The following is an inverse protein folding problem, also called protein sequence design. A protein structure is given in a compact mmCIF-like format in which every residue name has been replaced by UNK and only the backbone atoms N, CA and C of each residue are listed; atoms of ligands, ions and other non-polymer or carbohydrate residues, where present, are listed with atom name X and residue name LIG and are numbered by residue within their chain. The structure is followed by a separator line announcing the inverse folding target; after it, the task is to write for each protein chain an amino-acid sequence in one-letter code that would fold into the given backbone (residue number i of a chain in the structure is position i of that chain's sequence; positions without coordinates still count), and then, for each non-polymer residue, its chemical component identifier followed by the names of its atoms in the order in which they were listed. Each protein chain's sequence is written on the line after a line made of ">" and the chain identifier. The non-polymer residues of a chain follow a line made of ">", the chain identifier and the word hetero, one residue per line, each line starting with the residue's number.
data_IF_123472072199
#
_entry.id   IF_123472072199
#
_cell.length_a   1.000
_cell.length_b   1.000
_cell.length_c   1.000
_cell.angle_alpha   90.00
_cell.angle_beta   90.00
_cell.angle_gamma   90.00
#
_symmetry.space_group_name_H-M   'P 1'
#
loop_
_entity.id
_entity.type
_entity.pdbx_description
1 polymer ?
#
# COMPACT_ATOMS: atom_id res chain seq x y z
N UNK A 1 -44.29 -19.61 12.67
CA UNK A 1 -45.47 -18.54 13.31
C UNK A 1 -44.42 -17.85 14.37
N UNK A 2 -44.89 -16.56 14.49
CA UNK A 2 -44.05 -15.44 14.97
C UNK A 2 -43.31 -15.70 16.67
N UNK A 3 -43.38 -16.57 16.97
CA UNK A 3 -43.27 -17.07 18.46
C UNK A 3 -42.34 -19.03 18.27
N UNK A 4 -41.92 -18.65 17.51
CA UNK A 4 -40.64 -20.25 17.54
C UNK A 4 -39.43 -19.42 17.73
N UNK A 5 -38.56 -20.36 18.86
CA UNK A 5 -37.39 -19.99 18.27
C UNK A 5 -36.65 -20.38 17.53
N UNK A 6 -35.61 -19.37 17.18
CA UNK A 6 -34.69 -19.55 15.96
C UNK A 6 -33.70 -20.81 16.11
N UNK A 7 -33.63 -21.75 15.08
CA UNK A 7 -32.92 -22.76 15.42
C UNK A 7 -31.44 -23.03 15.81
N UNK A 8 -30.95 -21.82 16.12
CA UNK A 8 -29.40 -21.58 16.58
C UNK A 8 -29.53 -20.65 17.71
N UNK A 9 -30.48 -20.25 18.38
CA UNK A 9 -30.50 -19.75 19.74
C UNK A 9 -30.03 -20.61 20.87
N UNK A 10 -30.30 -22.10 21.15
CA UNK A 10 -29.40 -22.88 21.61
C UNK A 10 -28.16 -22.44 21.54
N UNK A 11 -27.42 -22.51 20.46
CA UNK A 11 -25.92 -22.47 20.40
C UNK A 11 -25.75 -21.23 20.54
N UNK A 12 -26.60 -19.91 20.39
CA UNK A 12 -25.70 -18.46 20.65
C UNK A 12 -25.81 -18.53 22.31
N UNK A 13 -26.76 -18.98 23.10
CA UNK A 13 -27.10 -19.02 24.04
C UNK A 13 -25.76 -19.59 25.06
N UNK A 14 -25.27 -20.83 24.51
CA UNK A 14 -24.44 -21.52 25.07
C UNK A 14 -22.99 -21.19 24.99
N UNK A 15 -22.90 -20.24 23.50
CA UNK A 15 -21.23 -19.51 23.41
C UNK A 15 -21.71 -18.29 24.21
N UNK A 16 -22.37 -17.34 24.63
CA UNK A 16 -22.41 -16.45 25.19
C UNK A 16 -22.52 -16.66 26.62
N UNK A 17 -23.22 -17.50 27.50
CA UNK A 17 -22.57 -18.38 28.03
C UNK A 17 -21.13 -18.75 28.72
N UNK A 18 -20.70 -19.47 27.61
CA UNK A 18 -19.00 -19.45 27.97
C UNK A 18 -18.26 -17.96 27.66
N UNK A 19 -18.64 -17.58 26.96
CA UNK A 19 -17.95 -16.01 26.57
C UNK A 19 -18.51 -15.30 27.93
N UNK A 20 -19.23 -15.67 28.51
CA UNK A 20 -19.26 -14.33 30.27
C UNK A 20 -18.90 -15.36 30.90
N UNK A 21 -18.30 -16.71 30.83
CA UNK A 21 -17.53 -17.02 32.36
C UNK A 21 -16.21 -17.43 31.93
N UNK A 22 -15.55 -15.68 30.72
CA UNK A 22 -14.39 -15.57 30.91
C UNK A 22 -13.64 -15.24 31.75
N UNK A 23 -12.58 -15.59 32.44
CA UNK A 23 -12.38 -14.92 33.90
C UNK A 23 -11.46 -13.39 33.08
N UNK A 24 -12.02 -12.70 34.32
CA UNK A 24 -11.30 -11.38 34.34
C UNK A 24 -9.73 -10.97 35.41
N UNK A 25 -8.45 -10.43 34.82
CA UNK A 25 -7.52 -10.52 35.42
C UNK A 25 -7.08 -11.96 35.98
N UNK A 26 -7.04 -13.11 35.53
CA UNK A 26 -6.49 -14.27 35.94
C UNK A 26 -5.39 -14.31 35.31
N UNK A 27 -4.61 -15.65 36.11
CA UNK A 27 -3.71 -16.04 35.36
C UNK A 27 -3.50 -16.91 34.37
N UNK A 28 -2.65 -17.48 33.71
CA UNK A 28 -2.22 -18.29 32.77
C UNK A 28 -3.14 -19.58 33.21
N UNK A 29 -2.94 -20.44 33.84
CA UNK A 29 -3.69 -21.53 34.29
C UNK A 29 -5.25 -21.42 34.35
N UNK A 30 -5.65 -20.09 34.66
CA UNK A 30 -7.17 -19.90 34.44
C UNK A 30 -7.86 -20.04 33.03
N UNK A 31 -6.77 -19.07 32.38
CA UNK A 31 -7.45 -18.87 30.98
C UNK A 31 -6.89 -20.62 30.25
N UNK A 32 -6.22 -20.92 30.68
CA UNK A 32 -6.04 -22.01 30.04
C UNK A 32 -6.88 -23.73 30.57
N UNK A 33 -7.32 -23.65 31.35
CA UNK A 33 -8.05 -24.17 32.41
C UNK A 33 -9.60 -23.76 31.57
N UNK A 34 -10.05 -22.37 31.28
CA UNK A 34 -11.36 -21.98 31.02
C UNK A 34 -11.22 -22.37 29.54
N UNK A 35 -10.53 -22.37 28.48
CA UNK A 35 -10.32 -22.81 27.09
C UNK A 35 -10.30 -24.28 26.92
N UNK A 36 -9.68 -24.94 28.02
CA UNK A 36 -9.54 -26.47 28.27
C UNK A 36 -11.34 -27.17 27.98
N UNK A 37 -12.39 -25.99 28.45
CA UNK A 37 -13.78 -26.05 28.49
C UNK A 37 -14.62 -25.82 27.27
N UNK A 38 -13.98 -25.47 26.19
CA UNK A 38 -14.47 -25.01 24.80
C UNK A 38 -15.56 -26.05 24.46
N UNK A 39 -16.64 -25.71 24.45
CA UNK A 39 -17.88 -26.46 24.05
C UNK A 39 -17.73 -27.10 23.00
N UNK A 40 -18.43 -28.11 22.70
CA UNK A 40 -17.98 -28.43 21.02
C UNK A 40 -20.02 -28.42 20.64
N UNK A 41 -20.50 -27.21 19.97
CA UNK A 41 -21.20 -26.61 19.41
C UNK A 41 -21.82 -27.84 18.63
N UNK A 42 -23.04 -28.00 18.27
CA UNK A 42 -23.70 -28.57 17.21
C UNK A 42 -24.48 -27.70 16.85
N UNK A 43 -24.56 -27.21 15.79
CA UNK A 43 -25.85 -25.97 14.94
C UNK A 43 -26.94 -27.61 14.44
N UNK A 44 -28.20 -27.83 15.01
CA UNK A 44 -29.77 -28.76 14.60
C UNK A 44 -30.54 -28.11 13.80
N UNK A 45 -29.87 -28.06 12.78
CA UNK A 45 -31.03 -27.49 11.63
C UNK A 45 -32.41 -28.31 11.97
N UNK A 46 -33.54 -28.03 11.52
CA UNK A 46 -34.71 -27.95 11.38
C UNK A 46 -34.36 -29.03 9.27
N UNK A 47 -35.24 -30.04 9.55
CA UNK A 47 -35.52 -30.70 7.94
C UNK A 47 -36.27 -29.45 7.20
N UNK A 48 -36.65 -29.15 5.74
CA UNK A 48 -37.03 -28.96 4.96
C UNK A 48 -37.34 -27.26 4.57
N UNK A 49 -36.31 -26.42 5.39
CA UNK A 49 -36.17 -25.13 5.15
C UNK A 49 -36.03 -25.00 3.71
N UNK A 50 -36.59 -23.36 3.08
CA UNK A 50 -36.63 -23.10 2.08
C UNK A 50 -35.96 -21.79 1.44
N UNK A 51 -36.08 -21.48 0.72
CA UNK A 51 -35.37 -19.66 0.25
C UNK A 51 -34.83 -19.17 0.90
N UNK A 52 -35.16 -18.18 1.64
CA UNK A 52 -34.40 -17.05 2.72
C UNK A 52 -34.14 -17.66 3.63
N UNK A 53 -34.57 -18.28 4.04
CA UNK A 53 -34.44 -19.36 6.06
C UNK A 53 -33.11 -20.32 5.23
N UNK A 54 -33.10 -20.88 4.04
CA UNK A 54 -32.02 -21.62 4.00
C UNK A 54 -30.61 -20.55 3.75
N UNK A 55 -30.76 -19.59 3.10
CA UNK A 55 -29.53 -18.59 3.10
C UNK A 55 -28.95 -17.88 4.46
N UNK A 56 -29.93 -17.88 4.85
CA UNK A 56 -29.92 -17.08 6.83
C UNK A 56 -28.87 -18.72 7.54
N UNK A 57 -29.72 -19.88 7.02
CA UNK A 57 -29.41 -20.78 8.16
C UNK A 57 -27.56 -20.84 7.51
N UNK A 58 -26.99 -21.17 6.50
CA UNK A 58 -26.00 -21.19 5.64
C UNK A 58 -24.95 -19.89 6.60
N UNK A 59 -25.36 -18.88 6.36
CA UNK A 59 -24.72 -17.32 6.79
C UNK A 59 -24.74 -17.51 8.11
N UNK A 60 -25.47 -18.00 9.42
CA UNK A 60 -25.58 -18.45 10.73
C UNK A 60 -24.52 -19.49 11.01
N UNK A 61 -24.59 -20.81 9.96
CA UNK A 61 -23.53 -21.85 10.39
C UNK A 61 -22.28 -21.13 10.13
N UNK A 62 -21.97 -20.93 9.04
CA UNK A 62 -20.37 -20.20 8.63
C UNK A 62 -19.65 -19.39 9.80
N UNK A 63 -20.39 -18.42 10.11
CA UNK A 63 -20.09 -17.20 11.02
C UNK A 63 -20.11 -18.16 12.29
N UNK A 64 -20.86 -19.00 12.79
CA UNK A 64 -20.65 -19.89 14.31
C UNK A 64 -19.35 -20.58 14.45
N UNK A 65 -19.27 -21.33 13.23
CA UNK A 65 -17.91 -22.18 12.71
C UNK A 65 -16.65 -21.52 12.80
N UNK A 66 -16.74 -20.14 12.15
CA UNK A 66 -15.54 -19.14 11.87
C UNK A 66 -15.21 -19.05 13.55
N UNK A 67 -16.59 -18.42 14.28
CA UNK A 67 -15.76 -18.56 15.74
C UNK A 67 -15.58 -19.16 16.46
N UNK A 68 -15.66 -20.92 16.54
CA UNK A 68 -15.71 -21.59 16.81
C UNK A 68 -14.30 -21.95 16.42
N UNK A 69 -13.89 -21.97 15.19
CA UNK A 69 -12.45 -22.35 14.79
C UNK A 69 -12.07 -21.45 15.11
N UNK A 70 -12.04 -20.08 15.75
CA UNK A 70 -11.09 -18.92 16.15
C UNK A 70 -10.81 -19.34 17.53
N UNK A 71 -11.70 -19.55 18.29
CA UNK A 71 -11.84 -20.26 19.59
C UNK A 71 -10.23 -21.26 19.67
N UNK A 72 -10.58 -22.41 18.87
CA UNK A 72 -9.91 -23.71 18.56
C UNK A 72 -8.17 -23.36 18.28
N UNK A 73 -8.34 -22.10 17.32
CA UNK A 73 -7.19 -21.76 17.43
C UNK A 73 -6.35 -21.16 18.03
N UNK A 74 -6.89 -20.05 19.08
CA UNK A 74 -6.42 -19.34 20.30
C UNK A 74 -6.12 -20.43 21.21
N UNK A 75 -6.93 -21.69 21.48
CA UNK A 75 -6.52 -22.67 22.67
C UNK A 75 -5.41 -23.05 22.11
N UNK A 76 -5.30 -23.76 20.78
CA UNK A 76 -3.81 -24.07 20.02
C UNK A 76 -3.06 -23.15 20.12
N UNK A 77 -3.03 -22.35 19.99
CA UNK A 77 -1.77 -21.28 19.71
C UNK A 77 -1.12 -20.89 21.10
N UNK A 78 -2.06 -20.18 22.26
CA UNK A 78 -1.95 -19.80 23.31
C UNK A 78 -1.44 -20.84 24.69
N UNK A 79 -2.58 -21.78 24.62
CA UNK A 79 -2.97 -21.97 25.97
C UNK A 79 -2.99 -24.36 25.86
N UNK A 80 -2.29 -24.79 24.85
CA UNK A 80 -2.08 -25.58 24.32
C UNK A 80 -0.63 -26.52 25.61
N UNK A 81 -0.15 -25.93 25.83
CA UNK A 81 1.44 -26.37 26.92
C UNK A 81 1.16 -26.12 28.22
N UNK A 82 1.40 -26.32 29.44
CA UNK A 82 1.91 -25.90 30.75
C UNK A 82 2.14 -24.57 30.77
N UNK A 83 2.29 -23.86 32.10
CA UNK A 83 2.85 -22.59 31.98
C UNK A 83 4.52 -22.72 32.02
N UNK A 84 4.93 -23.57 32.91
CA UNK A 84 7.02 -23.96 32.40
C UNK A 84 7.20 -24.18 31.45
N UNK A 85 6.61 -24.56 30.14
CA UNK A 85 6.98 -25.25 28.99
C UNK A 85 6.63 -23.67 28.15
N UNK A 86 6.12 -22.93 28.24
CA UNK A 86 5.78 -21.68 27.64
C UNK A 86 6.71 -20.91 28.28
N UNK A 87 7.06 -20.89 29.54
CA UNK A 87 8.47 -19.75 30.43
C UNK A 87 9.68 -20.62 29.30
N UNK A 88 9.88 -21.40 29.37
CA UNK A 88 11.11 -22.59 28.88
C UNK A 88 11.21 -21.57 27.33
N UNK A 89 10.54 -21.96 26.69
CA UNK A 89 10.08 -21.49 25.24
C UNK A 89 10.27 -20.23 25.54
N UNK A 90 10.14 -19.39 26.01
CA UNK A 90 10.52 -17.76 25.92
C UNK A 90 11.49 -17.39 26.76
N UNK A 91 11.94 -18.49 27.14
CA UNK A 91 13.74 -18.26 27.59
C UNK A 91 14.24 -18.79 26.62
N UNK A 92 14.46 -19.72 25.90
CA UNK A 92 15.02 -20.03 24.61
C UNK A 92 14.70 -19.01 23.87
N UNK A 93 13.76 -18.18 23.30
CA UNK A 93 13.23 -17.53 22.62
C UNK A 93 13.90 -16.16 22.71
N UNK A 94 14.14 -15.82 24.01
CA UNK A 94 14.78 -14.59 24.40
C UNK A 94 16.49 -14.54 24.44
N UNK A 95 16.59 -15.41 24.26
CA UNK A 95 18.37 -16.11 24.26
C UNK A 95 18.41 -15.54 22.53
N UNK A 96 17.89 -16.13 21.60
CA UNK A 96 17.96 -16.02 20.45
C UNK A 96 17.93 -14.64 20.12
N UNK A 97 16.65 -13.91 20.39
CA UNK A 97 15.98 -12.78 20.61
C UNK A 97 17.52 -11.65 20.81
N UNK A 98 18.07 -11.94 22.38
CA UNK A 98 19.04 -11.38 22.97
C UNK A 98 20.21 -11.47 21.76
N UNK A 99 20.79 -12.66 20.87
CA UNK A 99 21.52 -12.34 20.14
C UNK A 99 20.99 -12.01 18.79
N UNK A 100 20.08 -11.68 18.45
CA UNK A 100 19.44 -10.83 17.16
C UNK A 100 19.90 -9.06 16.83
N UNK A 101 19.52 -8.90 18.69
CA UNK A 101 19.64 -7.68 19.19
C UNK A 101 20.83 -6.70 18.64
N UNK A 102 21.58 -7.68 19.48
CA UNK A 102 23.74 -7.76 19.73
C UNK A 102 24.12 -8.03 18.27
N UNK A 103 23.35 -8.50 17.21
CA UNK A 103 24.13 -8.35 15.84
C UNK A 103 23.65 -7.21 15.43
N UNK A 104 22.45 -7.19 15.01
CA UNK A 104 21.77 -6.24 14.45
C UNK A 104 22.65 -5.06 15.40
N UNK A 105 22.37 -4.49 16.47
CA UNK A 105 22.98 -3.48 16.86
C UNK A 105 24.79 -3.11 16.46
N UNK A 106 25.47 -4.22 16.36
CA UNK A 106 26.98 -4.62 15.43
C UNK A 106 26.95 -3.78 14.08
N UNK A 107 26.03 -4.87 13.73
CA UNK A 107 25.86 -4.23 12.12
C UNK A 107 25.18 -2.90 11.99
N UNK A 108 24.60 -2.26 12.61
CA UNK A 108 24.51 -0.88 12.34
C UNK A 108 25.57 0.10 12.98
N UNK A 109 26.17 0.28 14.28
CA UNK A 109 27.35 0.34 14.25
C UNK A 109 28.72 0.59 13.15
N UNK A 110 28.72 -0.79 12.70
CA UNK A 110 29.96 -0.86 11.65
C UNK A 110 29.09 -0.03 10.19
N UNK A 111 28.13 -0.35 9.96
CA UNK A 111 27.23 0.56 8.64
C UNK A 111 27.33 1.90 9.11
N UNK A 112 27.27 2.60 10.13
CA UNK A 112 27.23 4.02 10.37
C UNK A 112 28.61 4.26 10.24
N UNK A 113 29.77 3.30 11.13
CA UNK A 113 31.27 3.54 10.78
C UNK A 113 31.81 3.85 9.26
N UNK A 114 31.37 3.02 8.29
CA UNK A 114 31.69 2.84 7.02
C UNK A 114 30.93 4.12 6.40
N UNK A 115 30.04 4.56 6.47
CA UNK A 115 28.97 5.42 5.90
C UNK A 115 30.13 6.97 6.18
N UNK A 116 30.56 6.65 7.74
CA UNK A 116 31.38 8.25 7.90
C UNK A 116 32.79 8.51 7.34
N UNK A 117 33.34 6.88 7.40
CA UNK A 117 34.90 6.89 6.47
C UNK A 117 34.76 7.44 5.28
N UNK A 118 33.61 6.97 4.53
CA UNK A 118 33.30 7.14 2.98
C UNK A 118 32.65 8.58 2.62
N UNK A 119 32.40 8.63 3.91
CA UNK A 119 31.89 10.49 3.31
C UNK A 119 30.59 10.31 2.68
N UNK A 120 29.61 9.57 3.18
CA UNK A 120 28.63 8.71 2.16
C UNK A 120 27.27 9.31 3.03
N UNK A 121 26.19 9.49 2.71
CA UNK A 121 24.71 9.57 3.47
C UNK A 121 23.96 8.59 2.92
N UNK A 122 22.92 7.88 3.61
CA UNK A 122 21.59 7.34 2.57
C UNK A 122 20.76 8.41 3.00
N UNK A 123 19.49 7.91 1.73
CA UNK A 123 17.73 9.30 2.55
C UNK A 123 17.83 9.41 3.69
N UNK A 124 17.62 7.65 4.68
CA UNK A 124 16.95 7.99 5.85
C UNK A 124 17.91 8.48 6.76
N UNK A 125 19.39 8.58 6.74
CA UNK A 125 20.50 9.47 7.18
C UNK A 125 19.91 10.94 7.02
N UNK A 126 19.51 10.98 6.24
CA UNK A 126 19.16 12.79 5.83
C UNK A 126 17.88 13.04 6.70
N UNK A 127 17.09 12.20 6.61
CA UNK A 127 16.04 12.24 7.04
C UNK A 127 16.09 12.53 9.25
N UNK A 128 17.05 11.52 9.66
CA UNK A 128 17.47 11.90 10.95
C UNK A 128 17.88 12.79 11.25
N UNK A 129 19.33 13.30 10.84
CA UNK A 129 20.21 13.72 11.03
C UNK A 129 19.16 15.10 10.88
N UNK A 130 18.69 16.05 9.79
CA UNK A 130 17.14 16.71 10.05
C UNK A 130 16.26 16.58 10.92
N UNK A 131 15.92 15.68 11.71
CA UNK A 131 15.32 15.66 12.58
C UNK A 131 16.24 16.72 13.65
N UNK A 132 17.76 15.82 14.15
CA UNK A 132 18.70 16.02 14.97
C UNK A 132 18.78 17.29 15.28
N UNK A 133 18.46 17.66 14.01
CA UNK A 133 18.83 19.57 13.80
C UNK A 133 17.58 20.47 14.07
N UNK A 134 16.55 20.00 14.17
CA UNK A 134 15.28 20.72 14.29
C UNK A 134 14.79 20.25 15.39
N UNK A 135 14.75 19.34 15.97
CA UNK A 135 14.30 18.86 17.36
C UNK A 135 15.30 18.91 18.42
N UNK A 136 14.99 18.91 19.25
CA UNK A 136 15.92 18.90 21.10
C UNK A 136 14.54 18.23 21.74
N UNK A 137 15.50 17.27 22.31
CA UNK A 137 14.64 16.62 23.63
C UNK A 137 14.90 17.90 25.16
N UNK A 138 13.78 17.90 25.48
CA UNK A 138 13.32 19.01 26.71
C UNK A 138 13.89 18.29 27.93
N UNK A 139 14.58 18.15 28.78
CA UNK A 139 14.92 17.45 29.80
C UNK A 139 13.98 17.50 30.99
N UNK A 140 12.81 18.20 30.69
CA UNK A 140 11.99 18.35 32.18
C UNK A 140 10.75 17.79 31.32
N UNK A 141 10.49 17.89 30.79
CA UNK A 141 9.05 17.25 30.02
C UNK A 141 9.51 15.84 29.48
N UNK A 142 10.13 15.83 28.87
CA UNK A 142 10.93 14.65 27.85
C UNK A 142 10.70 14.48 26.60
N UNK A 143 9.61 15.73 26.27
CA UNK A 143 8.82 15.94 24.95
C UNK A 143 10.24 16.14 23.92
N UNK A 144 9.77 16.33 22.33
CA UNK A 144 10.83 16.86 21.76
C UNK A 144 10.24 18.36 21.39
N UNK A 145 10.95 19.40 21.57
CA UNK A 145 10.70 20.94 20.90
C UNK A 145 11.83 21.58 20.10
N UNK A 146 11.37 22.42 19.06
CA UNK A 146 11.93 22.71 18.14
C UNK A 146 13.31 23.42 18.81
N UNK A 147 14.13 23.16 18.16
CA UNK A 147 15.54 24.51 18.04
C UNK A 147 15.19 25.44 17.99
N UNK A 148 16.53 26.79 17.71
CA UNK A 148 16.76 27.61 17.40
C UNK A 148 16.72 27.96 16.01
N UNK A 149 17.27 26.77 15.04
CA UNK A 149 17.28 26.53 13.92
C UNK A 149 15.93 26.11 12.78
N UNK A 150 15.29 25.44 13.67
CA UNK A 150 13.94 25.11 13.26
C UNK A 150 13.16 26.23 13.65
N UNK A 151 12.81 27.29 14.52
CA UNK A 151 12.29 28.62 14.41
C UNK A 151 12.65 29.59 13.18
N UNK A 152 13.87 29.62 13.15
CA UNK A 152 14.28 30.05 12.09
C UNK A 152 14.10 29.99 10.71
N UNK A 153 13.64 28.37 10.24
CA UNK A 153 13.80 28.54 9.07
C UNK A 153 11.62 28.65 9.52
N UNK A 154 11.22 28.41 10.11
CA UNK A 154 9.47 28.65 10.07
C UNK A 154 9.33 29.82 10.42
N UNK A 155 10.47 31.07 10.56
CA UNK A 155 9.96 32.75 10.50
C UNK A 155 10.38 32.79 8.45
N UNK A 156 11.59 32.10 7.75
CA UNK A 156 11.92 32.05 6.76
C UNK A 156 10.65 31.70 5.73
N UNK A 157 9.97 30.90 6.07
CA UNK A 157 9.33 30.04 5.10
C UNK A 157 7.71 30.91 4.96
N UNK A 158 7.48 31.56 3.86
CA UNK A 158 6.44 32.18 4.05
C UNK A 158 5.45 31.14 3.63
N UNK A 159 5.34 29.98 2.95
CA UNK A 159 4.58 28.98 2.66
C UNK A 159 4.94 27.43 2.32
N UNK A 160 4.95 26.69 2.81
CA UNK A 160 5.29 25.21 2.62
C UNK A 160 4.25 24.80 2.09
N UNK A 161 4.22 24.42 0.17
CA UNK A 161 3.33 23.51 -0.20
C UNK A 161 3.80 21.82 -0.75
N UNK A 162 2.89 21.23 -0.12
CA UNK A 162 3.41 19.25 0.32
C UNK A 162 2.27 18.95 -1.09
N UNK A 163 2.90 18.43 -2.09
CA UNK A 163 2.16 17.71 -3.01
C UNK A 163 2.21 16.13 -2.73
N UNK A 164 1.34 15.25 -3.15
CA UNK A 164 1.23 13.54 -2.90
C UNK A 164 1.35 13.30 -1.36
N UNK A 165 0.49 14.42 0.01
CA UNK A 165 0.76 14.03 1.12
C UNK A 165 0.22 12.88 1.34
N UNK A 166 -0.20 12.02 0.83
CA UNK A 166 -0.76 10.36 1.60
C UNK A 166 0.16 9.55 1.30
N UNK A 167 1.63 10.16 1.13
CA UNK A 167 2.38 9.35 0.44
C UNK A 167 4.20 9.46 1.75
N UNK A 168 3.49 10.51 2.42
CA UNK A 168 4.08 10.78 3.67
C UNK A 168 4.77 9.88 4.87
N UNK A 169 5.43 9.40 5.05
CA UNK A 169 5.75 8.86 6.81
C UNK A 169 5.34 9.90 7.49
N UNK A 170 5.71 9.44 8.86
CA UNK A 170 6.11 10.08 10.02
C UNK A 170 7.55 11.04 10.64
N UNK A 171 8.41 10.31 10.13
CA UNK A 171 9.30 11.42 9.86
C UNK A 171 9.52 12.59 9.31
N UNK A 172 9.05 12.64 7.57
CA UNK A 172 8.77 13.54 7.13
C UNK A 172 7.58 14.82 7.53
N UNK A 173 6.66 13.72 7.32
CA UNK A 173 5.43 15.11 8.67
C UNK A 173 6.14 15.93 9.68
N UNK A 174 7.17 15.65 10.32
CA UNK A 174 7.77 15.48 11.68
C UNK A 174 8.70 16.91 11.41
N UNK A 175 9.22 16.81 10.43
CA UNK A 175 10.26 17.52 9.92
C UNK A 175 9.55 18.96 9.10
N UNK A 176 8.31 18.50 8.35
CA UNK A 176 7.52 19.74 7.80
C UNK A 176 7.14 20.35 8.51
N UNK A 177 6.07 20.13 9.96
CA UNK A 177 5.79 20.47 11.03
C UNK A 177 6.68 21.43 11.89
N UNK A 178 8.37 20.87 11.90
CA UNK A 178 9.11 21.63 12.78
C UNK A 178 9.70 22.78 12.02
N UNK A 179 9.58 23.04 10.49
CA UNK A 179 10.36 24.16 9.86
C UNK A 179 8.91 24.92 9.43
N UNK A 180 7.96 24.41 9.81
CA UNK A 180 6.23 25.20 9.68
C UNK A 180 6.22 26.27 10.97
N UNK A 181 5.32 27.46 10.85
CA UNK A 181 4.89 28.07 11.89
C UNK A 181 3.13 27.17 12.43
N UNK A 182 3.34 26.31 12.04
CA UNK A 182 1.82 25.50 12.77
C UNK A 182 2.55 24.92 14.33
N UNK A 183 1.08 25.27 14.98
CA UNK A 183 1.40 25.16 16.64
C UNK A 183 2.05 26.46 16.85
N UNK A 184 2.78 27.44 16.05
CA UNK A 184 3.65 28.40 17.07
C UNK A 184 2.31 29.24 17.91
N UNK A 185 2.70 29.83 18.85
CA UNK A 185 1.51 30.79 19.82
C UNK A 185 1.46 32.09 19.14
N UNK A 186 0.34 32.61 18.64
CA UNK A 186 0.27 33.72 18.09
C UNK A 186 0.43 33.94 16.14
N UNK A 187 0.75 32.76 15.78
CA UNK A 187 1.24 32.65 14.68
C UNK A 187 -0.17 31.69 13.47
N UNK A 188 -0.16 32.17 12.45
CA UNK A 188 -0.66 31.52 11.73
C UNK A 188 -0.17 30.62 10.93
N UNK A 189 -0.59 29.22 10.93
CA UNK A 189 0.11 28.10 10.02
C UNK A 189 0.16 28.56 8.29
N UNK A 190 1.35 27.77 7.92
CA UNK A 190 1.55 28.12 6.89
C UNK A 190 1.87 27.02 5.96
N UNK A 191 1.14 25.78 5.74
CA UNK A 191 1.04 24.69 5.01
C UNK A 191 0.05 24.62 4.37
N UNK A 192 0.30 24.17 3.12
CA UNK A 192 -0.62 23.68 2.37
C UNK A 192 -0.41 22.38 1.57
N UNK A 193 -1.08 21.02 2.33
CA UNK A 193 -1.15 20.09 1.50
C UNK A 193 -1.98 19.43 0.63
N UNK A 194 -1.41 18.99 -1.32
CA UNK A 194 -2.27 18.67 -1.60
C UNK A 194 -1.77 16.72 -1.67
N UNK A 195 -2.99 15.73 -1.63
CA UNK A 195 -3.17 14.56 -2.03
C UNK A 195 -4.56 14.11 -2.21
N UNK A 196 -4.40 12.49 -2.29
CA UNK A 196 -5.76 11.96 -2.60
C UNK A 196 -5.37 10.48 -2.23
N UNK A 197 -5.86 10.58 -0.72
CA UNK A 197 -5.86 9.25 0.31
C UNK A 197 -5.89 7.85 -0.93
N UNK A 198 -6.57 7.75 -1.57
CA UNK A 198 -7.17 6.57 -2.59
C UNK A 198 -5.95 6.31 -3.76
N UNK A 199 -4.76 7.32 -3.81
CA UNK A 199 -4.21 7.09 -4.26
C UNK A 199 -2.51 6.65 -3.87
N UNK A 200 -3.17 6.36 -2.54
CA UNK A 200 -1.38 6.05 -1.71
C UNK A 200 -1.41 4.43 -1.87
N UNK A 201 0.09 4.34 -2.53
CA UNK A 201 0.41 3.14 -3.12
C UNK A 201 1.77 2.78 -2.53
N UNK A 202 2.13 3.66 -1.53
CA UNK A 202 3.84 3.77 -1.30
C UNK A 202 3.74 2.98 0.46
N UNK A 203 2.35 2.39 0.92
CA UNK A 203 2.58 1.75 2.40
C UNK A 203 3.80 1.13 2.55
N UNK A 204 4.71 0.32 1.27
CA UNK A 204 5.08 -0.52 1.61
C UNK A 204 7.23 -0.13 1.63
N UNK A 205 7.01 1.54 1.83
CA UNK A 205 8.08 2.10 1.63
C UNK A 205 7.98 3.26 2.99
N UNK A 206 6.66 3.16 3.80
CA UNK A 206 6.44 3.80 5.00
C UNK A 206 6.00 4.89 4.70
N UNK A 207 5.30 4.83 3.43
CA UNK A 207 4.35 5.79 3.60
C UNK A 207 2.94 5.81 4.98
N UNK A 208 2.52 6.67 5.40
CA UNK A 208 1.15 6.94 6.29
C UNK A 208 0.12 7.46 5.62
N UNK A 209 -0.48 6.35 4.98
CA UNK A 209 -2.25 7.59 4.62
C UNK A 209 -3.08 8.03 5.67
N UNK A 210 -2.57 7.24 6.95
CA UNK A 210 -3.57 7.83 8.09
C UNK A 210 -3.12 9.31 8.43
N UNK A 211 -1.85 9.84 8.51
CA UNK A 211 -1.60 10.93 8.47
C UNK A 211 -2.60 12.13 7.51
N UNK A 212 -2.84 11.89 6.61
CA UNK A 212 -3.61 12.49 5.34
C UNK A 212 -5.35 12.12 5.70
N UNK A 213 -4.98 11.26 6.15
CA UNK A 213 -7.11 10.61 6.28
C UNK A 213 -7.43 11.20 7.62
N UNK A 214 -6.61 11.61 8.71
CA UNK A 214 -6.78 12.61 10.34
C UNK A 214 -6.94 14.19 9.96
N UNK A 215 -6.31 14.07 8.87
CA UNK A 215 -6.43 15.78 8.38
C UNK A 215 -7.82 15.96 7.28
N UNK A 216 -8.49 15.15 6.56
CA UNK A 216 -9.61 15.41 5.90
C UNK A 216 -10.29 15.12 7.25
N UNK A 217 -10.34 14.50 8.48
CA UNK A 217 -11.68 14.26 9.02
C UNK A 217 -11.24 15.50 9.85
N UNK A 218 -9.91 16.36 10.66
CA UNK A 218 -9.96 17.38 11.42
C UNK A 218 -10.62 18.85 11.05
N UNK A 219 -9.88 18.81 9.57
CA UNK A 219 -9.71 20.13 9.18
C UNK A 219 -11.76 20.37 8.86
N UNK A 220 -11.88 21.57 8.63
CA UNK A 220 -12.85 22.16 8.38
C UNK A 220 -13.22 22.84 6.47
N UNK A 221 -14.20 22.43 6.47
CA UNK A 221 -14.61 22.69 4.61
C UNK A 221 -15.16 24.06 4.75
N UNK A 222 -15.24 24.85 5.99
CA UNK A 222 -15.49 26.29 6.14
C UNK A 222 -14.82 27.58 5.69
N UNK A 223 -14.99 28.61 4.76
CA UNK A 223 -14.07 29.41 5.07
C UNK A 223 -13.95 30.52 5.81
N UNK A 224 -12.32 31.06 6.17
CA UNK A 224 -11.92 31.67 6.88
C UNK A 224 -11.51 30.80 8.51
N UNK A 225 -11.74 29.24 8.40
CA UNK A 225 -11.13 28.41 9.38
C UNK A 225 -9.77 28.37 9.44
N UNK A 226 -8.87 28.67 10.58
CA UNK A 226 -7.77 28.12 10.72
C UNK A 226 -6.90 27.19 9.87
N UNK A 227 -7.71 25.78 9.70
CA UNK A 227 -7.61 24.80 9.13
C UNK A 227 -8.64 24.16 8.76
N UNK A 228 -8.19 24.52 7.11
CA UNK A 228 -9.02 24.59 6.09
C UNK A 228 -9.30 23.28 5.10
N UNK A 229 -10.57 22.34 4.59
CA UNK A 229 -9.89 21.47 3.79
C UNK A 229 -11.03 22.21 2.54
N UNK A 230 -10.12 21.99 1.30
CA UNK A 230 -10.58 22.30 0.49
C UNK A 230 -10.78 20.35 -0.70
N UNK A 231 -12.12 20.27 -1.08
CA UNK A 231 -12.32 19.17 -1.95
C UNK A 231 -12.58 19.26 -3.31
N UNK A 232 -11.06 18.46 -4.30
CA UNK A 232 -11.47 19.05 -5.75
C UNK A 232 -11.96 18.22 -6.05
N UNK A 233 -12.96 17.43 -6.86
CA UNK A 233 -14.05 16.90 -6.93
C UNK A 233 -13.64 16.67 -8.81
N UNK A 234 -13.42 17.67 -9.27
CA UNK A 234 -13.37 17.46 -10.98
C UNK A 234 -12.09 17.48 -11.51
N UNK A 235 -12.51 16.06 -12.37
CA UNK A 235 -11.22 15.48 -13.13
C UNK A 235 -11.20 16.28 -14.32
N UNK A 236 -9.94 16.86 -15.36
CA UNK A 236 -10.08 17.74 -16.12
C UNK A 236 -8.76 17.13 -17.21
N UNK A 237 -8.20 15.62 -16.66
CA UNK A 237 -7.72 14.71 -17.63
C UNK A 237 -8.36 13.97 -18.61
N UNK A 238 -9.14 13.08 -17.56
CA UNK A 238 -10.04 12.06 -18.46
C UNK A 238 -10.82 12.26 -18.89
N UNK A 239 -11.40 11.52 -20.05
CA UNK A 239 -13.32 11.50 -20.25
C UNK A 239 -13.82 11.02 -19.32
N UNK A 240 -15.09 11.12 -19.82
CA UNK A 240 -16.12 10.71 -18.72
C UNK A 240 -16.15 9.41 -18.69
N UNK A 241 -16.49 8.52 -20.18
CA UNK A 241 -16.55 7.48 -19.77
C UNK A 241 -15.26 6.75 -18.86
N UNK A 242 -14.10 7.06 -18.87
CA UNK A 242 -12.78 6.27 -17.99
C UNK A 242 -13.61 6.89 -16.47
N UNK A 243 -14.06 8.07 -16.22
CA UNK A 243 -14.17 8.30 -15.01
C UNK A 243 -15.33 7.44 -14.56
N UNK A 244 -16.29 7.48 -15.40
CA UNK A 244 -17.59 6.14 -15.05
C UNK A 244 -17.06 5.61 -14.53
N UNK A 245 -16.20 4.33 -15.46
CA UNK A 245 -16.28 3.05 -15.79
C UNK A 245 -14.90 2.87 -14.51
N UNK A 246 -14.53 4.26 -13.74
CA UNK A 246 -13.23 3.67 -13.17
C UNK A 246 -14.31 3.71 -11.60
N UNK A 247 -15.39 4.90 -11.57
CA UNK A 247 -16.27 4.90 -10.08
C UNK A 247 -16.99 3.69 -9.97
N UNK A 248 -17.27 3.16 -11.42
CA UNK A 248 -18.06 1.69 -10.95
C UNK A 248 -17.15 1.09 -10.64
N UNK A 249 -16.28 0.43 -10.90
CA UNK A 249 -15.10 -0.41 -10.45
C UNK A 249 -15.11 -0.29 -9.05
N UNK A 250 -14.12 1.10 -8.78
CA UNK A 250 -13.89 1.51 -6.90
C UNK A 250 -15.39 1.85 -6.28
N UNK A 251 -16.47 2.35 -6.40
CA UNK A 251 -17.17 1.97 -5.94
C UNK A 251 -18.19 1.29 -5.23
N UNK A 252 -17.55 -0.63 -5.97
CA UNK A 252 -17.66 -1.94 -5.45
C UNK A 252 -16.84 -2.49 -4.69
N UNK A 253 -15.52 -1.87 -5.02
CA UNK A 253 -14.33 -2.79 -4.19
C UNK A 253 -13.90 -1.90 -3.33
N UNK A 254 -14.06 -0.88 -3.33
CA UNK A 254 -12.93 -0.03 -1.99
C UNK A 254 -13.92 0.51 -1.03
N UNK A 255 -13.57 0.20 0.06
CA UNK A 255 -14.29 0.43 1.31
C UNK A 255 -13.31 0.53 2.23
N UNK A 256 -13.79 1.00 3.38
CA UNK A 256 -12.83 0.93 4.66
C UNK A 256 -11.96 -0.21 4.95
N UNK A 257 -12.20 -1.20 4.64
CA UNK A 257 -11.28 -2.68 5.33
C UNK A 257 -10.51 -3.35 4.20
N UNK A 258 -10.91 -2.44 2.52
CA UNK A 258 -10.63 -3.10 1.80
C UNK A 258 -10.07 -1.12 1.10
N UNK A 259 -8.55 -1.09 1.05
CA UNK A 259 -8.04 0.45 0.64
C UNK A 259 -7.61 1.22 1.75
N UNK A 260 -8.56 1.26 2.58
CA UNK A 260 -8.79 2.09 3.58
C UNK A 260 -9.29 3.35 3.67
N UNK A 261 -10.11 3.63 2.53
CA UNK A 261 -11.07 4.74 2.31
C UNK A 261 -12.82 3.89 2.22
N UNK A 262 -13.39 4.75 2.75
CA UNK A 262 -14.99 4.70 1.75
C UNK A 262 -14.67 5.68 0.39
N UNK A 263 -15.32 4.75 -0.62
CA UNK A 263 -15.36 5.60 -2.10
C UNK A 263 -16.97 5.85 -2.35
N UNK A 264 -17.39 6.68 -1.52
CA UNK A 264 -18.44 7.26 -1.35
C UNK A 264 -18.83 8.35 -2.29
N UNK A 265 -19.92 9.39 -2.43
CA UNK A 265 -20.20 10.32 -3.40
C UNK A 265 -19.20 11.48 -3.77
N UNK A 266 -18.53 11.62 -2.41
CA UNK A 266 -17.19 12.45 -2.13
C UNK A 266 -15.70 12.18 -2.68
N UNK A 267 -15.45 10.95 -2.53
CA UNK A 267 -14.89 10.44 -3.16
C UNK A 267 -14.81 10.32 -4.84
N UNK A 268 -15.76 10.10 -5.36
CA UNK A 268 -16.36 10.09 -7.01
C UNK A 268 -15.32 11.29 -8.17
N UNK A 269 -15.17 10.52 -8.84
CA UNK A 269 -14.05 11.83 -9.92
C UNK A 269 -15.85 11.72 -10.47
N UNK A 270 -15.44 13.60 -10.80
CA UNK A 270 -16.34 14.01 -12.14
C UNK A 270 -15.85 14.77 -13.25
N UNK A 271 -16.29 14.95 -14.38
CA UNK A 271 -16.09 15.68 -15.11
C UNK A 271 -15.84 17.17 -15.05
N UNK A 272 -14.12 17.65 -15.35
CA UNK A 272 -13.98 18.97 -15.55
C UNK A 272 -13.94 19.69 -16.57
N UNK A 273 -13.52 18.66 -17.87
CA UNK A 273 -13.50 19.53 -18.99
C UNK A 273 -14.54 19.27 -20.02
N UNK A 274 -14.74 20.13 -20.83
CA UNK A 274 -15.90 20.10 -22.32
C UNK A 274 -14.71 19.55 -23.11
N UNK A 275 -14.89 18.07 -23.35
CA UNK A 275 -14.44 17.12 -24.43
C UNK A 275 -15.58 17.23 -25.90
N UNK A 276 -14.75 17.94 -26.83
CA UNK A 276 -15.42 18.23 -28.23
C UNK A 276 -16.17 16.78 -28.54
N UNK A 277 -17.57 16.71 -28.93
CA UNK A 277 -18.27 15.85 -29.93
C UNK A 277 -17.43 16.25 -31.20
N UNK A 278 -16.62 15.20 -31.57
CA UNK A 278 -15.89 14.78 -32.69
C UNK A 278 -16.34 13.19 -33.61
N UNK A 279 -16.81 13.55 -34.63
CA UNK A 279 -17.23 12.87 -35.61
C UNK A 279 -15.75 11.53 -35.67
N UNK A 280 -14.46 11.99 -35.74
CA UNK A 280 -13.57 11.13 -35.69
C UNK A 280 -13.78 10.19 -34.64
N UNK A 281 -13.31 8.92 -34.50
CA UNK A 281 -13.29 7.46 -33.94
C UNK A 281 -12.22 8.29 -32.49
N UNK A 282 -13.27 8.43 -31.41
CA UNK A 282 -12.27 8.37 -30.07
C UNK A 282 -12.60 7.20 -29.35
N UNK A 283 -11.79 7.04 -28.67
CA UNK A 283 -12.11 6.12 -27.66
C UNK A 283 -13.14 6.34 -26.65
N UNK A 284 -14.36 5.41 -26.92
CA UNK A 284 -15.80 5.65 -26.31
C UNK A 284 -16.35 4.22 -24.97
N UNK A 285 -15.22 3.65 -24.93
CA UNK A 285 -15.57 2.19 -24.10
C UNK A 285 -14.00 2.10 -23.00
N UNK A 286 -14.24 1.34 -22.04
CA UNK A 286 -13.04 1.17 -21.24
C UNK A 286 -13.32 -0.45 -21.45
N UNK A 287 -12.31 -1.23 -22.17
CA UNK A 287 -12.67 -2.68 -22.26
C UNK A 287 -11.76 -3.65 -21.54
N UNK A 288 -12.45 -4.18 -20.90
CA UNK A 288 -12.18 -5.47 -20.05
C UNK A 288 -11.78 -6.69 -20.52
N UNK A 289 -10.91 -7.63 -20.39
CA UNK A 289 -10.25 -8.08 -21.18
C UNK A 289 -10.09 -9.62 -19.91
N UNK A 290 -10.95 -10.89 -20.04
CA UNK A 290 -10.05 -11.56 -19.00
C UNK A 290 -9.86 -12.81 -19.83
N UNK A 291 -8.63 -13.28 -19.51
CA UNK A 291 -7.83 -14.59 -20.28
C UNK A 291 -8.29 -15.81 -19.30
N UNK A 292 -9.02 -16.82 -19.61
CA UNK A 292 -9.80 -17.96 -19.09
C UNK A 292 -8.20 -19.23 -19.19
N UNK A 293 -7.98 -19.32 -17.94
CA UNK A 293 -6.96 -20.58 -17.65
C UNK A 293 -5.58 -20.21 -16.79
N UNK A 294 -4.68 -21.15 -17.00
CA UNK A 294 -3.48 -20.62 -16.29
C UNK A 294 -2.91 -19.28 -16.43
N UNK A 295 -2.92 -18.80 -15.77
CA UNK A 295 -1.63 -17.17 -15.46
C UNK A 295 -0.68 -17.65 -16.92
N UNK A 296 -1.13 -16.22 -17.39
CA UNK A 296 0.13 -16.32 -18.99
C UNK A 296 0.38 -15.39 -19.49
N UNK A 297 1.26 -14.67 -19.08
CA UNK A 297 1.77 -13.40 -19.15
C UNK A 297 2.04 -13.57 -20.54
N UNK A 298 2.41 -14.39 -21.57
CA UNK A 298 2.79 -14.27 -22.61
C UNK A 298 1.47 -13.67 -23.77
N UNK A 299 0.60 -14.76 -23.51
CA UNK A 299 -1.21 -14.37 -23.33
C UNK A 299 -1.64 -13.13 -23.80
N UNK A 300 -1.34 -12.71 -22.48
CA UNK A 300 -1.74 -11.29 -22.03
C UNK A 300 -0.94 -9.94 -22.78
N UNK A 301 0.43 -10.42 -22.85
CA UNK A 301 1.08 -9.11 -23.68
C UNK A 301 1.14 -9.59 -25.06
N UNK A 302 0.75 -10.68 -25.49
CA UNK A 302 0.12 -11.01 -27.18
C UNK A 302 -1.32 -9.96 -27.12
N UNK A 303 -2.22 -10.09 -26.21
CA UNK A 303 -3.37 -9.51 -26.21
C UNK A 303 -3.10 -8.28 -26.29
N UNK A 304 -2.42 -7.84 -25.82
CA UNK A 304 -2.37 -6.22 -25.25
C UNK A 304 -1.78 -5.33 -26.83
N UNK A 305 -0.58 -6.38 -27.79
CA UNK A 305 0.21 -5.84 -29.24
C UNK A 305 -1.48 -5.62 -29.94
N UNK A 306 -1.78 -6.86 -29.84
CA UNK A 306 -2.81 -6.80 -31.31
C UNK A 306 -3.78 -5.93 -30.88
N UNK A 307 -4.48 -5.72 -29.12
CA UNK A 307 -4.79 -4.49 -29.13
C UNK A 307 -4.35 -2.94 -29.51
N UNK A 308 -2.79 -2.51 -29.43
CA UNK A 308 -2.90 -1.74 -29.71
C UNK A 308 -2.25 -1.32 -31.14
N UNK A 309 -2.07 -2.68 -31.49
CA UNK A 309 -2.06 -2.23 -33.42
C UNK A 309 -3.43 -2.01 -34.14
N UNK A 310 -4.48 -2.99 -33.16
CA UNK A 310 -5.59 -2.09 -34.18
C UNK A 310 -5.76 -1.23 -33.57
N UNK A 311 -5.41 -0.21 -32.77
CA UNK A 311 -5.72 1.01 -32.32
C UNK A 311 -4.80 2.23 -33.05
N UNK A 312 -3.83 2.07 -33.54
CA UNK A 312 -2.76 2.81 -34.05
C UNK A 312 -2.81 2.57 -35.50
N UNK A 313 -2.71 1.41 -36.28
CA UNK A 313 -2.89 0.57 -37.59
C UNK A 313 -4.06 0.24 -38.11
N UNK A 314 -4.96 0.44 -37.10
CA UNK A 314 -5.63 -1.16 -37.67
C UNK A 314 -7.00 -0.17 -38.67
N UNK A 315 -7.76 -0.82 -39.75
CA UNK A 315 -8.74 0.06 -40.45
C UNK A 315 -9.48 1.35 -39.56
N UNK A 316 -9.93 1.46 -38.79
CA UNK A 316 -10.25 2.56 -37.81
C UNK A 316 -9.18 3.15 -37.04
N UNK A 317 -8.50 3.84 -37.19
CA UNK A 317 -7.58 3.94 -36.13
C UNK A 317 -8.29 5.01 -34.68
N UNK A 318 -7.63 4.76 -33.88
CA UNK A 318 -7.95 6.17 -32.80
C UNK A 318 -7.65 7.42 -33.00
N UNK A 319 -8.07 8.44 -32.55
CA UNK A 319 -7.78 9.69 -32.46
C UNK A 319 -7.21 10.12 -30.71
N UNK A 320 -5.86 11.07 -30.92
CA UNK A 320 -5.24 11.62 -29.48
C UNK A 320 -6.06 13.26 -30.01
N UNK A 321 -6.12 13.91 -29.00
CA UNK A 321 -6.26 15.23 -28.75
C UNK A 321 -4.42 15.93 -28.79
N UNK A 322 -4.34 16.75 -29.63
CA UNK A 322 -2.94 17.76 -29.38
C UNK A 322 -3.28 19.06 -29.19
N UNK A 323 -2.32 19.58 -29.44
CA UNK A 323 -2.67 21.04 -29.14
C UNK A 323 -3.36 21.86 -30.71
N UNK A 324 -2.91 21.22 -32.00
CA UNK A 324 -3.47 21.69 -32.93
C UNK A 324 -4.59 20.86 -33.03
N UNK A 325 -6.17 20.00 -32.49
CA UNK A 325 -6.71 19.34 -32.38
C UNK A 325 -6.65 18.20 -32.49
N UNK A 326 -6.85 17.30 -33.71
CA UNK A 326 -7.27 15.94 -32.90
C UNK A 326 -6.07 15.18 -34.16
N UNK A 327 -5.17 14.32 -33.84
CA UNK A 327 -4.16 13.88 -34.94
C UNK A 327 -4.69 12.08 -34.68
N UNK A 328 -4.28 11.41 -35.43
CA UNK A 328 -4.28 9.86 -35.02
C UNK A 328 -3.47 9.32 -34.31
N UNK A 329 -3.76 8.15 -33.27
CA UNK A 329 -2.61 7.87 -32.21
C UNK A 329 -1.77 7.02 -33.06
N UNK A 330 -0.61 7.22 -31.81
CA UNK A 330 0.89 6.81 -32.45
C UNK A 330 1.19 5.68 -31.59
N UNK A 331 2.17 5.21 -31.65
CA UNK A 331 2.53 4.07 -30.89
C UNK A 331 3.14 4.71 -29.26
N UNK A 332 3.75 6.17 -29.61
CA UNK A 332 4.03 6.83 -28.31
C UNK A 332 2.81 7.27 -27.33
N UNK A 333 1.70 7.41 -27.69
CA UNK A 333 0.60 7.79 -26.94
C UNK A 333 -0.06 6.54 -25.68
N UNK A 334 0.40 5.37 -26.31
CA UNK A 334 -0.56 4.04 -25.35
C UNK A 334 0.96 4.03 -24.62
N UNK A 335 0.41 3.34 -22.89
CA UNK A 335 1.19 2.88 -22.26
C UNK A 335 0.54 2.06 -21.20
N UNK A 336 1.50 1.06 -20.77
CA UNK A 336 0.80 -0.19 -20.25
C UNK A 336 1.50 -0.46 -18.77
N UNK A 337 0.40 0.03 -17.91
CA UNK A 337 0.63 -0.22 -16.25
C UNK A 337 1.24 -1.56 -15.93
N UNK A 338 2.00 -2.21 -15.17
CA UNK A 338 2.01 -3.55 -14.52
C UNK A 338 2.72 -3.58 -13.11
N UNK A 339 2.22 -4.57 -12.90
CA UNK A 339 2.17 -4.72 -11.32
C UNK A 339 3.84 -4.96 -11.02
N UNK A 340 4.66 -5.71 -11.92
CA UNK A 340 5.78 -5.71 -11.18
C UNK A 340 6.99 -5.69 -12.84
N UNK A 341 8.12 -5.68 -12.94
CA UNK A 341 9.11 -5.77 -13.80
C UNK A 341 9.18 -6.64 -14.44
N UNK A 342 8.90 -7.98 -13.61
CA UNK A 342 9.22 -9.38 -14.77
C UNK A 342 7.78 -9.51 -15.66
N UNK A 343 6.31 -8.76 -15.65
CA UNK A 343 5.64 -8.76 -15.99
C UNK A 343 5.52 -7.69 -16.99
N UNK A 344 6.76 -6.84 -17.21
CA UNK A 344 6.60 -5.56 -17.98
C UNK A 344 7.55 -6.39 -19.06
N UNK A 345 8.73 -7.29 -18.45
CA UNK A 345 9.87 -7.73 -19.67
C UNK A 345 8.37 -8.72 -20.78
N UNK A 346 7.36 -9.45 -20.09
CA UNK A 346 6.32 -10.29 -20.80
C UNK A 346 5.99 -9.66 -21.84
N UNK A 347 5.61 -8.56 -21.46
CA UNK A 347 4.96 -7.55 -22.04
C UNK A 347 5.85 -6.79 -23.21
N UNK A 348 6.85 -6.22 -22.68
CA UNK A 348 7.80 -5.59 -23.60
C UNK A 348 8.13 -6.97 -25.31
N UNK A 349 8.41 -8.10 -24.62
CA UNK A 349 9.04 -8.98 -25.37
C UNK A 349 7.73 -9.32 -26.59
N UNK A 350 6.89 -9.63 -26.18
CA UNK A 350 5.40 -9.73 -26.75
C UNK A 350 5.20 -8.28 -28.21
N UNK A 351 5.62 -7.21 -27.78
CA UNK A 351 5.41 -5.96 -28.22
C UNK A 351 6.32 -6.07 -29.45
N UNK A 352 7.68 -6.44 -29.23
CA UNK A 352 9.07 -6.79 -29.90
C UNK A 352 8.36 -7.56 -30.88
N UNK A 353 7.63 -8.80 -30.59
CA UNK A 353 7.66 -10.24 -31.59
C UNK A 353 6.35 -9.09 -32.98
N UNK A 354 5.79 -8.44 -32.34
CA UNK A 354 4.65 -7.67 -33.05
C UNK A 354 5.19 -6.52 -33.74
N UNK A 355 6.82 -6.26 -33.59
CA UNK A 355 7.37 -4.99 -34.61
C UNK A 355 6.95 -3.53 -33.98
N UNK A 356 6.23 -3.19 -32.72
CA UNK A 356 5.94 -2.28 -32.09
C UNK A 356 6.83 -1.61 -31.44
N UNK A 357 7.40 -0.50 -31.37
CA UNK A 357 8.19 0.25 -30.58
C UNK A 357 7.86 0.44 -29.14
N UNK A 358 8.62 -0.11 -28.28
CA UNK A 358 8.50 0.15 -26.61
C UNK A 358 9.80 0.29 -26.08
N UNK A 359 9.55 0.93 -25.14
CA UNK A 359 10.55 1.28 -23.80
C UNK A 359 10.00 0.94 -22.68
N UNK A 360 11.31 -0.13 -22.22
CA UNK A 360 10.97 0.10 -20.45
C UNK A 360 12.01 0.55 -19.79
N UNK A 361 11.79 1.02 -18.61
CA UNK A 361 12.79 1.33 -17.94
C UNK A 361 13.44 0.23 -16.99
N UNK A 362 14.32 0.16 -17.61
CA UNK A 362 15.34 -1.49 -16.73
C UNK A 362 16.27 -0.58 -16.41
N UNK A 363 15.38 -0.69 -14.73
CA UNK A 363 16.19 -0.03 -13.39
C UNK A 363 17.44 -0.94 -12.85
N UNK A 364 18.02 -2.21 -14.05
CA UNK A 364 19.22 -3.21 -13.54
C UNK A 364 19.71 -3.88 -14.74
N UNK A 365 20.95 -4.14 -14.71
CA UNK A 365 21.62 -4.50 -15.64
C UNK A 365 22.56 -4.04 -16.63
N UNK A 366 22.50 -3.00 -16.54
CA UNK A 366 24.18 -2.02 -17.26
C UNK A 366 25.44 -3.03 -17.68
N UNK A 367 25.91 -3.44 -15.76
CA UNK A 367 26.81 -4.06 -15.70
C UNK A 367 26.41 -5.63 -15.74
N UNK A 368 25.27 -5.80 -16.22
CA UNK A 368 24.97 -7.29 -16.42
C UNK A 368 24.66 -7.55 -17.79
N UNK A 369 25.15 -6.70 -18.58
CA UNK A 369 25.25 -7.26 -20.18
C UNK A 369 26.37 -7.72 -20.65
N UNK A 370 26.16 -8.19 -21.17
CA UNK A 370 27.63 -9.06 -22.35
C UNK A 370 28.68 -8.66 -22.22
N UNK A 371 28.76 -7.57 -22.53
CA UNK A 371 29.53 -6.23 -23.23
C UNK A 371 30.10 -5.74 -22.23
N UNK A 372 29.30 -5.17 -21.32
CA UNK A 372 30.01 -4.25 -20.13
C UNK A 372 30.58 -5.45 -19.25
N UNK A 373 29.83 -6.47 -19.08
CA UNK A 373 30.53 -7.91 -18.55
C UNK A 373 32.25 -7.86 -18.76
N UNK A 374 32.32 -7.95 -20.21
CA UNK A 374 33.58 -8.24 -20.87
C UNK A 374 34.35 -7.35 -20.98
N UNK A 375 33.93 -5.87 -20.63
CA UNK A 375 34.47 -4.61 -20.43
C UNK A 375 35.51 -4.96 -19.11
N UNK A 376 34.28 -5.10 -18.17
CA UNK A 376 34.77 -4.96 -16.71
C UNK A 376 35.78 -6.22 -16.28
N UNK A 377 35.76 -7.41 -17.24
CA UNK A 377 36.72 -8.66 -17.18
C UNK A 377 37.99 -8.26 -17.46
N UNK A 378 37.69 -7.84 -18.85
CA UNK A 378 39.28 -7.34 -19.30
C UNK A 378 39.97 -5.86 -18.48
N UNK A 379 39.51 -5.19 -17.79
CA UNK A 379 39.64 -4.14 -16.83
C UNK A 379 39.99 -5.44 -15.37
N UNK A 380 39.40 -6.65 -15.01
CA UNK A 380 40.03 -7.15 -13.95
C UNK A 380 41.34 -7.37 -14.14
N UNK A 381 41.76 -8.10 -15.44
CA UNK A 381 42.65 -8.90 -15.67
C UNK A 381 43.74 -7.84 -15.64
N UNK A 382 43.69 -6.65 -16.45
CA UNK A 382 44.23 -5.96 -16.70
C UNK A 382 45.27 -4.90 -15.01
N UNK A 383 44.19 -5.17 -14.37
CA UNK A 383 44.37 -5.15 -12.38
C UNK A 383 45.09 -6.25 -11.79
N UNK A 384 45.04 -7.69 -12.29
CA UNK A 384 45.22 -8.85 -11.74
C UNK A 384 44.90 -9.78 -12.72
N UNK A 385 46.27 -10.14 -13.11
CA UNK A 385 45.74 -11.54 -14.43
C UNK A 385 45.95 -12.71 -13.77
N UNK A 386 45.95 -12.84 -12.36
CA UNK A 386 45.83 -14.32 -12.07
C UNK A 386 44.51 -14.73 -11.13
N UNK A 387 43.29 -13.95 -11.98
CA UNK A 387 41.93 -14.58 -11.55
C UNK A 387 41.36 -14.89 -12.77
N UNK A 388 41.07 -16.37 -12.51
CA UNK A 388 40.78 -17.21 -13.04
C UNK A 388 39.26 -16.54 -13.92
N UNK A 389 38.27 -16.53 -13.02
CA UNK A 389 37.13 -16.32 -13.91
C UNK A 389 37.07 -15.14 -14.69
N UNK A 390 37.63 -13.61 -14.09
CA UNK A 390 37.46 -12.76 -15.22
C UNK A 390 38.43 -13.17 -16.35
N UNK A 391 39.65 -13.52 -16.38
CA UNK A 391 40.53 -14.15 -17.43
C UNK A 391 40.02 -15.18 -18.24
N UNK A 392 39.23 -16.05 -17.84
CA UNK A 392 38.39 -17.46 -18.82
C UNK A 392 36.83 -16.67 -19.60
N UNK A 393 36.42 -15.01 -19.20
CA UNK A 393 35.56 -14.41 -19.52
C UNK A 393 35.98 -13.48 -20.93
N UNK A 394 37.41 -13.57 -20.96
CA UNK A 394 38.21 -12.58 -21.94
C UNK A 394 38.53 -13.25 -22.90
N UNK A 395 39.22 -14.27 -22.86
CA UNK A 395 39.28 -15.23 -24.42
C UNK A 395 37.85 -15.90 -25.01
#
# INVERSE_FOLDING_TARGET
>A
GPNQPLFYEPYLDEMLAFLSDLPENSGYEEYRAYFGRLPKLTIRAPRGLTGEEKVNKEAVRLSCKDAEKRMVEWKEQYFDKEAEEHLNDLKDTSRKMKALFRLTRRLHELFVAEKRERGILDFNDLEQLTISILLQKDEESGAYVRTDAAKELANEFVEIMIDEYQDSNYVQDTILHAVSRDGLAGEMPNIFMVGDAKQSIYRFRGARPELFAEKLLSYNKKEGTLYRRIDLQKNFRSREIVLESTNEVFSRMMHTDIGGVEYDDEAKLHLGSDFENTEKKIAKSVDVYAILGKQNMEAEGTLAALKIQEMVSGETPLYVKDKEGYRKAEYGDVVIIVQTNSQGQAYFDALKDYEIPAVMEKKRGFFDTREIGLMVSMLQVIDNPHQDIPFLTVQ
#
